data_IF_213752056538
#
_entry.id   IF_213752056538
#
_cell.length_a   1.000
_cell.length_b   1.000
_cell.length_c   1.000
_cell.angle_alpha   90.00
_cell.angle_beta   90.00
_cell.angle_gamma   90.00
#
_symmetry.space_group_name_H-M   'P 1'
#
loop_
_entity.id
_entity.type
_entity.pdbx_description
1 polymer ?
#
# COMPACT_ATOMS: atom_id res chain seq x y z
N UNK A 1 -11.77 37.72 22.60
CA UNK A 1 -10.30 38.23 22.16
C UNK A 1 -8.84 37.04 22.35
N UNK A 2 -8.52 37.27 21.58
CA UNK A 2 -7.36 36.46 21.82
C UNK A 2 -6.10 37.06 22.21
N UNK A 3 -5.52 36.54 23.24
CA UNK A 3 -4.30 36.89 24.48
C UNK A 3 -2.91 37.38 23.29
N UNK A 4 -2.50 38.98 23.40
CA UNK A 4 -1.64 39.01 22.40
C UNK A 4 -0.60 38.19 22.44
N UNK A 5 -0.18 37.15 23.23
CA UNK A 5 0.73 36.46 22.91
C UNK A 5 0.68 35.28 21.73
N UNK A 6 -0.99 34.94 21.94
CA UNK A 6 -1.42 33.82 20.75
C UNK A 6 -1.28 34.80 19.30
N UNK A 7 -1.23 35.83 18.98
CA UNK A 7 -1.26 36.35 17.69
C UNK A 7 -0.59 35.92 16.77
N UNK A 8 0.89 35.66 17.02
CA UNK A 8 1.86 34.39 16.36
C UNK A 8 1.60 33.59 15.88
N UNK A 9 0.72 32.55 16.50
CA UNK A 9 0.01 31.22 15.97
C UNK A 9 -0.71 31.57 14.96
N UNK A 10 -1.75 32.40 14.74
CA UNK A 10 -3.02 32.73 14.27
C UNK A 10 -1.75 33.42 12.83
N UNK A 11 -0.79 33.80 12.79
CA UNK A 11 0.17 34.48 11.73
C UNK A 11 0.35 32.99 11.12
N UNK A 12 1.38 32.26 11.66
CA UNK A 12 1.75 30.91 11.41
C UNK A 12 0.27 29.93 10.92
N UNK A 13 -0.44 30.32 11.09
CA UNK A 13 -1.85 29.59 10.79
C UNK A 13 -1.87 29.94 9.31
N UNK A 14 -2.02 31.77 8.90
CA UNK A 14 -2.13 31.66 8.03
C UNK A 14 -1.60 31.72 6.76
N UNK A 15 -0.14 31.66 7.26
CA UNK A 15 1.14 30.96 6.73
C UNK A 15 0.75 29.99 5.79
N UNK A 16 0.86 28.83 6.64
CA UNK A 16 0.48 27.16 6.81
C UNK A 16 -0.89 27.18 5.68
N UNK A 17 -1.71 27.70 6.42
CA UNK A 17 -2.91 27.58 5.28
C UNK A 17 -2.97 27.98 3.93
N UNK A 18 -2.82 29.31 4.08
CA UNK A 18 -3.38 30.53 3.00
C UNK A 18 -1.96 30.80 1.82
N UNK A 19 -0.55 29.63 2.46
CA UNK A 19 0.40 30.26 1.16
C UNK A 19 1.08 29.06 0.88
N UNK A 20 1.42 29.14 -0.27
CA UNK A 20 2.53 28.12 -0.73
C UNK A 20 3.26 29.17 -1.94
N UNK A 21 4.39 28.17 -2.94
CA UNK A 21 5.13 28.44 -3.80
C UNK A 21 4.64 29.51 -4.91
N UNK A 22 3.18 29.44 -5.23
CA UNK A 22 2.38 29.58 -6.26
C UNK A 22 1.30 31.11 -5.62
N UNK A 23 1.04 30.84 -4.44
CA UNK A 23 -0.09 31.82 -3.86
C UNK A 23 0.85 32.45 -2.06
N UNK A 24 1.69 33.55 -3.05
CA UNK A 24 2.72 34.19 -2.14
C UNK A 24 1.12 35.43 -1.45
N UNK A 25 1.60 35.80 -0.11
CA UNK A 25 0.74 37.18 0.85
C UNK A 25 1.54 38.07 1.04
N UNK A 26 1.14 39.37 0.47
CA UNK A 26 1.76 40.67 1.16
C UNK A 26 1.27 40.56 3.02
N UNK A 27 2.16 41.75 3.21
CA UNK A 27 1.90 41.73 4.66
C UNK A 27 0.50 42.63 4.44
N UNK A 28 -0.28 43.66 3.54
CA UNK A 28 -1.33 43.60 3.83
C UNK A 28 -2.44 42.38 4.06
N UNK A 29 -2.28 42.00 2.65
CA UNK A 29 -2.74 40.63 2.96
C UNK A 29 -3.31 39.84 3.93
N UNK A 30 -1.96 39.67 4.41
CA UNK A 30 -2.22 38.72 5.82
C UNK A 30 -2.93 39.88 6.84
N UNK A 31 -2.75 40.86 7.16
CA UNK A 31 -3.26 41.90 7.83
C UNK A 31 -4.89 41.65 8.11
N UNK A 32 -5.02 41.65 6.43
CA UNK A 32 -6.70 41.61 6.06
C UNK A 32 -7.34 39.75 6.41
N UNK A 33 -6.16 39.14 6.31
CA UNK A 33 -6.88 37.41 6.38
C UNK A 33 -6.86 37.39 8.47
N UNK A 34 -6.37 38.42 9.22
CA UNK A 34 -5.84 38.03 10.68
C UNK A 34 -6.96 38.59 10.95
N UNK A 35 -7.30 39.62 10.29
CA UNK A 35 -8.70 40.60 11.05
C UNK A 35 -9.67 39.59 10.67
N UNK A 36 -9.62 39.27 9.41
CA UNK A 36 -11.30 38.54 8.66
C UNK A 36 -11.55 37.08 9.13
N UNK A 37 -10.43 36.36 9.93
CA UNK A 37 -10.74 35.14 10.51
C UNK A 37 -10.67 35.33 12.01
N UNK A 38 -9.44 35.57 12.34
CA UNK A 38 -9.01 35.92 13.96
C UNK A 38 -9.75 36.89 14.47
N UNK A 39 -10.37 38.05 14.36
CA UNK A 39 -10.37 39.38 14.77
C UNK A 39 -9.32 39.77 14.82
N UNK A 40 -7.87 39.46 14.66
CA UNK A 40 -6.71 40.17 15.39
C UNK A 40 -6.30 41.25 13.95
N UNK A 41 -6.42 42.76 14.86
CA UNK A 41 -5.32 43.43 13.82
C UNK A 41 -3.78 43.74 14.49
N UNK A 42 -3.66 43.70 13.84
CA UNK A 42 -1.88 43.29 13.70
C UNK A 42 -1.17 44.38 12.68
N UNK A 43 -0.77 45.11 13.49
CA UNK A 43 -0.04 46.42 12.56
C UNK A 43 1.17 45.73 11.59
N UNK A 44 1.37 46.09 10.71
CA UNK A 44 2.53 45.63 9.59
C UNK A 44 3.68 45.44 10.24
N UNK A 45 4.54 46.41 10.95
CA UNK A 45 5.81 46.37 11.55
C UNK A 45 5.73 45.04 12.89
N UNK A 46 4.47 45.00 13.17
CA UNK A 46 4.08 44.11 13.77
C UNK A 46 4.31 41.96 13.40
N UNK A 47 3.79 42.16 12.11
CA UNK A 47 3.85 41.15 10.96
C UNK A 47 5.00 40.58 10.92
N UNK A 48 5.95 41.74 10.31
CA UNK A 48 7.53 41.49 10.51
C UNK A 48 8.26 40.68 11.49
N UNK A 49 8.32 41.29 12.53
CA UNK A 49 8.90 41.02 13.87
C UNK A 49 8.34 39.90 14.31
N UNK A 50 7.47 39.61 13.74
CA UNK A 50 6.36 38.16 13.74
C UNK A 50 6.98 36.85 13.43
N UNK A 51 6.85 37.78 12.20
CA UNK A 51 8.15 36.65 10.57
C UNK A 51 9.49 36.06 11.26
N UNK A 52 10.09 36.93 11.46
CA UNK A 52 11.47 37.03 12.13
C UNK A 52 11.86 35.95 13.35
N UNK A 53 10.64 36.37 14.31
CA UNK A 53 10.28 35.62 15.68
C UNK A 53 10.16 33.81 15.09
N UNK A 54 9.59 33.72 14.08
CA UNK A 54 9.26 32.30 13.54
C UNK A 54 10.39 32.15 13.05
N UNK A 55 10.91 32.68 12.37
CA UNK A 55 12.32 32.28 11.26
C UNK A 55 13.32 31.86 12.32
N UNK A 56 13.48 32.63 13.67
CA UNK A 56 14.23 32.23 14.47
C UNK A 56 14.24 30.90 15.26
N UNK A 57 12.85 30.76 14.92
CA UNK A 57 12.31 28.96 15.98
C UNK A 57 13.08 27.93 14.48
N UNK A 58 13.30 28.13 13.45
CA UNK A 58 13.87 27.14 12.56
C UNK A 58 12.70 26.83 11.36
N UNK A 59 11.77 28.10 11.44
CA UNK A 59 10.66 27.99 10.34
C UNK A 59 10.84 28.55 9.17
N UNK A 60 11.02 27.87 8.02
CA UNK A 60 11.25 28.68 6.58
C UNK A 60 10.54 29.36 6.16
N UNK A 61 10.33 30.38 6.29
CA UNK A 61 9.40 31.52 5.46
C UNK A 61 10.97 32.23 4.30
N UNK A 62 9.67 32.63 3.19
CA UNK A 62 10.15 33.13 2.02
C UNK A 62 9.33 34.41 2.30
N UNK A 63 10.48 35.55 2.00
CA UNK A 63 9.93 37.09 1.65
C UNK A 63 10.07 37.63 0.63
N UNK A 64 10.09 39.13 1.15
CA UNK A 64 10.22 40.03 -0.21
C UNK A 64 11.50 40.11 -0.67
N UNK A 65 12.57 39.34 -0.01
CA UNK A 65 14.32 39.31 -0.47
C UNK A 65 14.17 38.23 -1.37
N UNK A 66 13.25 37.01 -1.37
CA UNK A 66 13.39 35.81 -1.85
C UNK A 66 12.42 36.00 -3.53
N UNK A 67 11.20 36.48 -3.43
CA UNK A 67 10.74 36.61 -4.64
C UNK A 67 9.87 38.29 -4.70
N UNK A 68 9.75 39.16 -4.49
CA UNK A 68 9.59 40.45 -4.32
C UNK A 68 8.26 41.00 -4.31
N UNK A 69 7.55 39.72 -3.84
CA UNK A 69 5.91 39.51 -3.85
C UNK A 69 5.35 39.77 -2.72
N UNK A 70 5.82 39.16 -1.54
CA UNK A 70 5.36 38.71 -0.34
C UNK A 70 6.02 37.63 0.82
N UNK A 71 5.49 36.83 1.57
CA UNK A 71 5.48 36.03 2.20
C UNK A 71 4.56 34.23 1.91
N UNK A 72 5.29 33.70 1.95
CA UNK A 72 4.84 32.13 1.57
C UNK A 72 5.37 31.22 2.82
N UNK A 73 5.14 30.02 3.17
CA UNK A 73 5.89 29.23 4.06
C UNK A 73 6.47 28.07 3.23
N UNK A 74 7.47 28.06 3.33
CA UNK A 74 8.64 26.92 2.43
C UNK A 74 8.33 25.59 2.98
N UNK A 75 8.93 25.75 4.16
CA UNK A 75 8.72 24.32 4.98
C UNK A 75 7.57 24.19 5.13
N UNK A 76 7.35 22.63 4.77
CA UNK A 76 6.24 22.05 5.74
C UNK A 76 6.63 20.53 6.07
N UNK A 77 5.74 19.79 6.81
CA UNK A 77 6.19 18.32 7.29
C UNK A 77 5.95 17.60 6.32
N UNK A 78 5.43 17.70 5.19
CA UNK A 78 5.31 16.90 4.16
C UNK A 78 5.86 17.77 3.09
N UNK A 79 6.10 17.18 2.00
CA UNK A 79 6.17 17.71 0.56
C UNK A 79 5.23 17.65 0.01
N UNK A 80 4.49 18.11 -1.17
CA UNK A 80 3.20 17.56 -2.02
C UNK A 80 3.27 16.28 -2.29
N UNK A 81 4.13 15.91 -3.08
CA UNK A 81 4.51 14.69 -3.44
C UNK A 81 4.55 13.16 -2.89
N UNK A 82 5.00 13.56 -1.18
CA UNK A 82 4.97 13.06 -0.20
C UNK A 82 3.49 12.47 0.08
N UNK A 83 3.05 13.88 0.61
CA UNK A 83 0.83 13.69 0.20
C UNK A 83 0.43 13.14 -0.26
N UNK A 84 0.71 13.50 -1.36
CA UNK A 84 -0.07 12.79 -2.83
C UNK A 84 0.31 11.23 -2.58
N UNK A 85 1.72 10.59 -2.58
CA UNK A 85 1.94 9.35 -1.96
C UNK A 85 1.14 8.67 -1.30
N UNK A 86 0.95 9.20 0.55
CA UNK A 86 0.29 8.85 1.59
C UNK A 86 -0.77 8.67 1.17
N UNK A 87 -1.70 9.78 0.65
CA UNK A 87 -3.44 9.85 0.31
C UNK A 87 -4.12 8.56 -0.89
N UNK A 88 -2.58 8.34 -1.80
CA UNK A 88 -2.91 7.17 -2.46
C UNK A 88 -2.93 5.70 -2.13
N UNK A 89 -2.14 5.45 -1.14
CA UNK A 89 -1.83 4.96 -0.24
C UNK A 89 -3.00 4.55 0.47
N UNK A 90 -3.77 5.25 1.17
CA UNK A 90 -4.42 5.65 1.99
C UNK A 90 -5.97 4.95 1.14
N UNK A 91 -5.53 5.38 0.28
CA UNK A 91 -7.35 5.16 -0.53
C UNK A 91 -6.45 3.94 -1.07
N UNK A 92 -5.98 3.48 -1.82
CA UNK A 92 -5.49 2.06 -2.33
C UNK A 92 -5.65 0.83 -1.11
N UNK A 93 -5.75 1.19 0.16
CA UNK A 93 -5.94 0.46 1.15
C UNK A 93 -7.29 -0.65 1.38
N UNK A 94 -7.48 -1.66 0.91
CA UNK A 94 -8.28 -2.48 1.32
C UNK A 94 -9.02 -2.98 3.04
N UNK A 95 -7.75 -2.50 3.77
CA UNK A 95 -8.02 -2.67 5.11
C UNK A 95 -8.50 -1.61 5.63
N UNK A 96 -9.00 -0.45 4.61
CA UNK A 96 -9.64 1.16 5.53
C UNK A 96 -10.68 1.19 5.01
N UNK A 97 -11.77 1.18 5.68
CA UNK A 97 -12.92 1.40 5.25
C UNK A 97 -12.93 2.85 4.93
N UNK A 98 -13.51 3.19 3.62
CA UNK A 98 -13.99 4.43 2.73
C UNK A 98 -14.13 5.24 3.91
N UNK A 99 -15.02 5.41 4.32
CA UNK A 99 -15.19 6.59 5.33
C UNK A 99 -14.29 7.08 6.78
N UNK A 100 -13.45 5.97 7.10
CA UNK A 100 -12.05 6.23 7.95
C UNK A 100 -10.48 6.68 6.73
N UNK A 101 -11.00 6.00 5.23
CA UNK A 101 -9.87 6.53 4.52
C UNK A 101 -10.37 8.19 3.86
N UNK A 102 -11.38 8.97 4.05
CA UNK A 102 -11.54 9.87 3.99
C UNK A 102 -11.24 10.63 4.76
N UNK A 103 -11.60 10.25 5.90
CA UNK A 103 -11.20 10.75 7.25
C UNK A 103 -9.29 11.31 7.66
N UNK A 104 -8.81 10.30 6.96
CA UNK A 104 -7.04 10.00 7.42
C UNK A 104 -6.23 11.10 5.59
N UNK A 105 -7.27 10.91 4.88
CA UNK A 105 -6.95 11.85 3.73
C UNK A 105 -6.70 12.83 3.91
N UNK A 106 -8.41 13.58 4.67
CA UNK A 106 -9.04 14.71 4.87
C UNK A 106 -7.20 15.51 6.36
N UNK A 107 -7.11 14.65 6.70
CA UNK A 107 -5.80 15.14 7.65
C UNK A 107 -4.55 15.38 7.19
N UNK A 108 -4.20 14.54 6.41
CA UNK A 108 -3.31 14.36 5.19
C UNK A 108 -3.29 15.70 4.38
N UNK A 109 -4.37 15.84 3.93
CA UNK A 109 -4.11 17.46 3.18
C UNK A 109 -4.53 18.48 4.10
N UNK A 110 -4.71 18.70 4.97
CA UNK A 110 -4.83 19.63 6.21
C UNK A 110 -3.46 20.03 6.47
N UNK A 111 -2.42 19.24 6.14
CA UNK A 111 -0.79 19.92 6.16
C UNK A 111 -0.33 20.84 5.14
N UNK A 112 -1.46 20.24 4.06
CA UNK A 112 -1.04 21.26 2.74
C UNK A 112 -1.45 22.89 2.72
N UNK A 113 -1.24 23.61 1.68
CA UNK A 113 -2.36 24.69 2.05
C UNK A 113 -3.55 24.31 1.06
N UNK A 114 -4.41 25.09 1.46
CA UNK A 114 -5.48 24.80 0.84
C UNK A 114 -5.92 25.14 -0.59
N UNK A 115 -5.13 25.63 -1.41
CA UNK A 115 -4.76 25.49 -3.06
C UNK A 115 -4.47 23.95 -3.21
N UNK A 116 -3.01 23.83 -2.50
CA UNK A 116 -2.86 22.53 -3.06
C UNK A 116 -3.53 21.32 -2.42
N UNK A 117 -4.10 21.56 -1.29
CA UNK A 117 -5.38 20.29 -0.68
C UNK A 117 -6.08 20.25 -1.82
N UNK A 118 -6.45 21.60 -2.61
CA UNK A 118 -7.59 21.25 -3.77
C UNK A 118 -7.55 20.66 -4.54
N UNK A 119 -5.86 20.98 -5.18
CA UNK A 119 -5.29 20.18 -6.48
C UNK A 119 -5.00 18.85 -6.23
N UNK A 120 -4.71 18.08 -4.77
CA UNK A 120 -4.70 17.03 -4.95
C UNK A 120 -6.35 16.21 -4.84
N UNK A 121 -6.97 16.65 -3.51
CA UNK A 121 -8.15 16.32 -4.20
C UNK A 121 -9.01 15.97 -4.75
N UNK A 122 -8.69 16.51 -6.02
CA UNK A 122 -9.26 16.44 -7.72
C UNK A 122 -8.90 15.01 -8.00
N UNK A 123 -7.65 14.52 -7.43
CA UNK A 123 -6.61 13.45 -8.18
C UNK A 123 -6.57 12.56 -7.10
N UNK A 124 -7.61 12.53 -6.00
CA UNK A 124 -7.39 11.23 -5.12
C UNK A 124 -8.36 10.30 -5.68
N UNK A 125 -8.10 9.12 -5.73
CA UNK A 125 -10.08 8.24 -5.88
C UNK A 125 -9.81 7.12 -5.19
N UNK A 126 -10.46 6.92 -3.77
CA UNK A 126 -11.00 6.10 -2.98
C UNK A 126 -11.74 5.25 -3.72
N UNK A 127 -11.37 3.73 -4.11
CA UNK A 127 -11.87 2.91 -4.28
C UNK A 127 -13.21 2.05 -3.79
N UNK A 128 -14.10 1.99 -3.84
CA UNK A 128 -15.41 1.95 -3.26
C UNK A 128 -15.73 0.39 -3.23
N UNK A 129 -15.01 -0.46 -3.50
CA UNK A 129 -15.33 -2.06 -3.32
C UNK A 129 -15.03 -2.32 -1.80
N UNK A 130 -15.96 -3.23 -0.94
CA UNK A 130 -16.31 -4.01 0.21
C UNK A 130 -15.01 -3.25 1.06
N UNK A 131 -14.82 -2.87 1.46
CA UNK A 131 -13.38 -2.29 1.82
C UNK A 131 -14.28 -2.69 4.07
N UNK A 132 -13.49 -4.09 4.34
CA UNK A 132 -14.38 -4.62 5.66
C UNK A 132 -14.23 -4.52 6.87
N UNK A 133 -13.28 -3.48 6.90
CA UNK A 133 -12.33 -3.31 8.61
C UNK A 133 -13.31 -2.25 8.63
N UNK A 134 -12.93 -2.91 10.13
CA UNK A 134 -13.61 -1.59 11.38
C UNK A 134 -12.87 -0.96 11.88
N UNK A 135 -13.11 0.16 12.95
CA UNK A 135 -12.28 0.52 14.13
C UNK A 135 -11.98 -0.27 14.65
N UNK A 136 -12.01 -1.53 14.41
CA UNK A 136 -11.32 -2.72 15.48
C UNK A 136 -9.71 -2.22 15.25
N UNK A 137 -9.38 -2.57 13.98
CA UNK A 137 -8.13 -3.00 13.18
C UNK A 137 -7.03 -1.71 14.28
N UNK A 138 -7.74 -0.82 14.23
CA UNK A 138 -6.72 0.26 14.97
C UNK A 138 -6.45 -0.07 16.32
N UNK A 139 -7.49 -0.41 16.88
CA UNK A 139 -7.52 -0.47 18.25
C UNK A 139 -6.79 -2.03 18.74
N UNK A 140 -7.01 -2.75 17.78
CA UNK A 140 -5.97 -3.98 17.97
C UNK A 140 -4.38 -3.73 17.61
N UNK A 141 -4.25 -2.85 16.78
CA UNK A 141 -2.80 -2.54 16.24
C UNK A 141 -2.03 -1.75 17.71
N UNK A 142 -2.65 -0.89 18.21
CA UNK A 142 -2.59 -0.31 19.30
C UNK A 142 -2.80 -0.97 20.41
N UNK A 143 -3.00 -1.87 20.90
CA UNK A 143 -3.17 -2.88 21.87
C UNK A 143 -1.87 -4.09 21.94
N UNK A 144 -1.70 -4.19 20.52
CA UNK A 144 -0.34 -5.12 20.27
C UNK A 144 0.96 -4.37 20.41
N UNK A 145 0.76 -3.09 19.48
CA UNK A 145 1.84 -2.23 20.14
C UNK A 145 2.22 -1.89 21.44
N UNK A 146 1.39 -1.45 22.59
CA UNK A 146 1.67 -1.95 23.74
C UNK A 146 2.04 -2.68 24.31
N UNK A 147 1.40 -3.84 24.16
CA UNK A 147 1.72 -5.40 24.74
C UNK A 147 3.44 -5.46 24.27
N UNK A 148 3.78 -5.49 22.51
CA UNK A 148 5.00 -5.41 22.15
C UNK A 148 6.31 -4.51 23.25
N UNK A 149 5.74 -3.71 23.20
CA UNK A 149 6.79 -1.88 24.50
C UNK A 149 6.72 -2.53 25.55
N UNK A 150 5.95 -3.14 26.03
CA UNK A 150 6.12 -3.67 27.54
C UNK A 150 6.47 -5.38 27.42
N UNK A 151 6.93 -6.03 26.43
CA UNK A 151 7.16 -7.70 26.38
C UNK A 151 6.09 -8.06 27.07
N UNK A 152 4.54 -8.23 27.13
CA UNK A 152 3.60 -8.96 27.69
C UNK A 152 2.97 -9.33 26.87
N UNK A 153 2.34 -10.61 27.15
CA UNK A 153 1.69 -11.83 25.90
C UNK A 153 0.50 -10.76 26.19
N UNK A 154 -0.40 -11.28 24.83
CA UNK A 154 -1.84 -11.28 24.45
C UNK A 154 -2.55 -12.05 25.05
N UNK A 155 -3.90 -12.20 25.17
CA UNK A 155 -5.04 -12.87 25.28
C UNK A 155 -6.35 -12.63 23.62
N UNK A 156 -6.79 -13.34 22.99
CA UNK A 156 -7.40 -12.68 21.85
C UNK A 156 -8.19 -14.15 21.85
N UNK A 157 -9.19 -13.74 20.65
CA UNK A 157 -9.84 -15.05 20.29
C UNK A 157 -9.70 -14.62 18.52
N UNK A 158 -9.26 -16.11 17.74
CA UNK A 158 -9.22 -16.20 17.11
C UNK A 158 -10.87 -16.44 15.78
N UNK A 159 -10.41 -15.06 14.48
CA UNK A 159 -11.71 -15.66 13.79
C UNK A 159 -11.42 -16.07 12.41
N UNK A 160 -12.41 -16.43 11.79
CA UNK A 160 -12.47 -16.75 10.96
C UNK A 160 -13.58 -16.99 9.21
N UNK A 161 -13.27 -16.57 8.07
CA UNK A 161 -14.48 -16.99 7.75
C UNK A 161 -15.45 -18.07 7.77
N UNK A 162 -16.20 -17.32 7.82
CA UNK A 162 -17.69 -18.72 7.67
C UNK A 162 -18.61 -18.67 6.04
N UNK A 163 -19.25 -19.66 5.51
CA UNK A 163 -19.76 -19.59 4.85
C UNK A 163 -20.19 -18.49 3.70
N UNK A 164 -20.68 -17.29 4.92
CA UNK A 164 -21.54 -16.39 4.61
C UNK A 164 -20.61 -15.39 4.11
N UNK A 165 -19.17 -15.51 4.19
CA UNK A 165 -18.34 -14.32 4.62
C UNK A 165 -17.97 -13.24 5.14
N UNK A 166 -18.59 -13.75 6.47
CA UNK A 166 -18.32 -12.73 7.49
C UNK A 166 -17.48 -13.81 8.14
N UNK A 167 -16.90 -12.60 9.34
CA UNK A 167 -16.22 -13.04 10.27
C UNK A 167 -16.73 -13.87 11.45
N UNK A 168 -16.45 -14.81 12.04
CA UNK A 168 -17.30 -15.71 12.81
C UNK A 168 -16.04 -16.33 14.06
N UNK A 169 -16.31 -15.98 15.52
CA UNK A 169 -15.53 -16.63 16.30
C UNK A 169 -14.84 -18.59 15.94
N UNK A 170 -14.20 -18.63 16.54
CA UNK A 170 -14.02 -20.46 15.92
C UNK A 170 -14.43 -20.90 17.52
N UNK A 171 -14.60 -21.83 17.41
CA UNK A 171 -15.22 -22.85 18.72
C UNK A 171 -13.87 -22.93 19.19
N UNK A 172 -13.11 -22.48 20.91
CA UNK A 172 -12.24 -22.50 21.36
C UNK A 172 -11.16 -21.55 20.99
N UNK A 173 -11.36 -20.66 19.95
CA UNK A 173 -10.88 -19.95 19.50
C UNK A 173 -9.94 -19.19 20.65
N UNK A 174 -9.91 -18.81 22.06
CA UNK A 174 -9.77 -18.33 22.68
C UNK A 174 -7.89 -18.79 22.77
N UNK A 175 -6.73 -17.51 22.02
CA UNK A 175 -5.58 -18.14 22.05
C UNK A 175 -4.53 -16.78 23.26
N UNK A 176 -3.19 -17.68 23.72
CA UNK A 176 -2.30 -16.74 24.00
C UNK A 176 -1.54 -16.32 23.39
N UNK A 177 -0.97 -15.20 22.98
CA UNK A 177 0.16 -14.57 22.02
C UNK A 177 1.40 -14.09 22.89
N UNK A 178 2.70 -14.84 22.87
CA UNK A 178 3.77 -13.69 23.01
C UNK A 178 4.10 -12.94 21.45
N UNK A 179 3.42 -11.70 21.59
CA UNK A 179 3.88 -10.83 20.37
C UNK A 179 5.21 -10.31 20.23
N UNK A 180 6.30 -10.17 19.45
CA UNK A 180 7.27 -10.28 18.97
C UNK A 180 7.22 -8.84 18.13
N UNK A 181 6.69 -8.52 16.70
CA UNK A 181 6.65 -7.85 15.99
C UNK A 181 5.34 -8.10 14.86
N UNK A 182 4.98 -6.65 14.88
CA UNK A 182 3.85 -6.00 13.81
C UNK A 182 4.78 -5.91 12.01
N UNK A 183 4.25 -6.78 11.26
CA UNK A 183 4.45 -6.41 9.56
C UNK A 183 3.21 -6.61 9.08
N UNK A 184 3.62 -5.79 7.89
CA UNK A 184 2.61 -5.27 6.71
C UNK A 184 3.12 -5.95 5.36
N UNK A 185 2.34 -6.99 5.12
CA UNK A 185 2.55 -7.90 4.03
C UNK A 185 0.91 -7.91 3.13
N UNK A 186 1.49 -7.49 1.63
CA UNK A 186 0.56 -7.54 0.70
C UNK A 186 -0.96 -7.04 1.22
N UNK A 187 -1.05 -5.89 1.49
CA UNK A 187 -1.69 -5.05 2.49
C UNK A 187 -2.39 -5.74 3.36
N UNK A 188 -1.87 -6.63 4.52
CA UNK A 188 -2.61 -6.60 5.55
C UNK A 188 -1.58 -7.13 6.63
N UNK A 189 -2.29 -6.59 7.58
CA UNK A 189 -0.93 -6.26 8.98
C UNK A 189 -1.31 -7.88 9.57
N UNK A 190 0.31 -8.21 10.07
CA UNK A 190 0.10 -9.52 10.91
C UNK A 190 1.03 -9.11 11.72
N UNK A 191 0.31 -10.01 13.18
CA UNK A 191 1.67 -9.66 14.32
C UNK A 191 2.24 -11.62 14.32
N UNK A 192 3.49 -11.32 14.72
CA UNK A 192 4.47 -12.35 14.44
C UNK A 192 4.25 -12.47 15.90
N UNK A 193 4.25 -14.02 16.26
CA UNK A 193 4.21 -14.31 17.86
C UNK A 193 4.37 -15.58 17.74
N UNK A 194 4.64 -15.95 19.35
CA UNK A 194 4.55 -17.64 19.45
C UNK A 194 3.42 -17.93 20.71
N UNK A 195 2.65 -18.52 20.23
CA UNK A 195 1.20 -19.34 20.76
C UNK A 195 2.03 -19.74 22.47
N UNK A 196 0.81 -19.63 23.58
CA UNK A 196 1.30 -20.47 24.58
C UNK A 196 1.34 -21.93 24.37
N UNK A 197 2.58 -22.29 24.91
CA UNK A 197 2.83 -24.04 24.60
C UNK A 197 3.05 -24.26 22.99
N UNK A 198 3.29 -23.79 22.40
CA UNK A 198 4.51 -24.10 21.12
C UNK A 198 5.25 -23.19 21.32
N UNK A 199 6.30 -24.17 20.47
CA UNK A 199 7.71 -23.78 20.12
C UNK A 199 7.78 -23.31 18.96
N UNK A 200 6.54 -22.85 17.53
CA UNK A 200 7.01 -22.56 16.66
C UNK A 200 6.26 -20.94 17.02
N UNK A 201 7.02 -20.14 16.03
CA UNK A 201 7.04 -18.86 15.38
C UNK A 201 5.86 -18.83 14.55
N UNK A 202 4.63 -18.32 14.97
CA UNK A 202 3.20 -18.35 14.02
C UNK A 202 3.18 -16.86 13.65
N UNK A 203 2.10 -16.58 12.54
CA UNK A 203 1.50 -14.64 12.00
C UNK A 203 0.28 -15.22 12.29
N UNK A 204 -0.07 -13.92 12.91
CA UNK A 204 -1.68 -13.78 13.10
C UNK A 204 -2.10 -12.94 12.13
N UNK A 205 -3.18 -12.62 11.25
CA UNK A 205 -3.27 -11.59 10.38
C UNK A 205 -4.18 -10.69 11.81
N UNK A 206 -4.23 -9.31 12.16
CA UNK A 206 -4.91 -8.65 13.08
C UNK A 206 -6.29 -8.43 13.35
N UNK A 207 -6.91 -8.29 11.53
CA UNK A 207 -8.37 -8.29 11.24
C UNK A 207 -8.82 -9.42 11.92
N UNK A 208 -8.20 -10.76 11.64
CA UNK A 208 -8.89 -11.98 12.39
C UNK A 208 -8.86 -12.10 14.01
N UNK A 209 -7.93 -11.18 14.49
CA UNK A 209 -8.22 -10.83 16.25
C UNK A 209 -9.11 -10.08 16.58
N UNK A 210 -9.95 -10.52 17.78
CA UNK A 210 -11.04 -10.19 18.32
C UNK A 210 -10.72 -9.94 20.00
N UNK A 211 -11.58 -8.65 21.09
CA UNK A 211 -10.96 -9.16 22.21
C UNK A 211 -9.65 -9.25 23.07
N UNK A 212 -8.63 -8.39 22.25
CA UNK A 212 -7.02 -8.66 22.29
C UNK A 212 -7.16 -7.97 24.07
N UNK A 213 -6.55 -8.44 25.40
CA UNK A 213 -6.49 -8.28 26.42
C UNK A 213 -5.01 -8.10 26.71
N UNK A 214 -4.16 -7.10 26.97
CA UNK A 214 -2.51 -7.28 27.63
C UNK A 214 -2.87 -8.03 29.23
N UNK A 215 -1.56 -9.20 29.09
CA UNK A 215 -2.08 -9.67 30.16
C UNK A 215 -0.54 -9.07 30.96
N UNK A 216 -0.36 -9.59 32.32
CA UNK A 216 0.75 -9.36 32.99
C UNK A 216 1.38 -10.61 33.06
N UNK A 217 1.43 -11.03 32.04
CA UNK A 217 2.86 -12.00 31.84
C UNK A 217 3.43 -11.55 30.81
N UNK A 218 5.30 -11.96 31.33
CA UNK A 218 6.31 -11.90 30.25
C UNK A 218 5.98 -12.82 29.23
N UNK A 219 6.88 -11.68 27.83
CA UNK A 219 6.85 -12.85 26.68
C UNK A 219 7.66 -13.57 26.82
N UNK A 220 7.43 -15.20 26.03
CA UNK A 220 8.60 -16.11 25.74
C UNK A 220 9.35 -15.79 25.19
N UNK A 221 10.72 -16.18 25.37
CA UNK A 221 12.29 -15.80 24.63
C UNK A 221 12.21 -16.06 23.08
N UNK A 222 13.19 -15.42 22.54
CA UNK A 222 13.17 -15.96 21.03
C UNK A 222 14.64 -16.31 20.60
N UNK A 223 15.27 -17.61 21.19
CA UNK A 223 16.60 -17.79 20.73
C UNK A 223 16.89 -17.75 19.34
N UNK A 224 17.86 -17.23 18.65
CA UNK A 224 18.81 -17.13 17.74
C UNK A 224 18.46 -15.40 17.07
N UNK A 225 17.23 -15.07 17.80
CA UNK A 225 16.74 -13.94 16.82
C UNK A 225 15.67 -13.95 15.93
N UNK A 226 14.96 -12.69 15.53
CA UNK A 226 13.82 -12.27 15.05
C UNK A 226 14.44 -11.51 13.76
N UNK A 227 14.14 -12.23 12.36
CA UNK A 227 14.39 -11.06 11.33
C UNK A 227 13.12 -11.62 10.56
N UNK A 228 11.85 -10.45 10.50
CA UNK A 228 10.71 -10.40 10.67
C UNK A 228 10.58 -10.27 8.71
N UNK A 229 11.55 -9.75 8.09
CA UNK A 229 11.55 -9.46 6.31
C UNK A 229 11.92 -10.96 6.01
N UNK A 230 12.86 -12.02 6.49
CA UNK A 230 12.96 -12.66 6.29
C UNK A 230 11.84 -14.11 6.73
N UNK A 231 11.49 -14.07 7.49
CA UNK A 231 10.32 -14.56 7.97
C UNK A 231 9.07 -14.16 7.04
N UNK A 232 8.26 -13.14 6.49
CA UNK A 232 7.69 -12.61 5.75
C UNK A 232 7.91 -13.70 4.23
N UNK A 233 9.51 -13.39 3.91
CA UNK A 233 9.82 -14.10 2.65
C UNK A 233 9.14 -15.65 2.75
N UNK A 234 10.17 -16.08 3.88
CA UNK A 234 9.79 -17.59 3.63
C UNK A 234 8.00 -18.22 4.08
N UNK A 235 7.71 -17.93 5.08
CA UNK A 235 6.56 -18.09 5.98
C UNK A 235 5.15 -17.84 5.41
N UNK A 236 5.12 -16.35 5.10
CA UNK A 236 3.75 -15.49 4.58
C UNK A 236 3.75 -16.30 3.08
N UNK A 237 4.40 -15.38 2.62
CA UNK A 237 4.37 -15.35 0.95
C UNK A 237 4.87 -17.20 0.43
N UNK A 238 5.27 -17.72 1.22
CA UNK A 238 5.89 -19.21 0.41
C UNK A 238 5.56 -20.34 1.74
N UNK A 239 4.07 -21.22 1.10
CA UNK A 239 4.59 -22.32 1.97
C UNK A 239 5.83 -23.17 1.54
N UNK A 240 6.29 -23.22 2.69
CA UNK A 240 8.25 -24.14 2.56
C UNK A 240 8.52 -24.81 1.31
N UNK A 241 8.04 -23.44 0.29
CA UNK A 241 8.47 -24.03 -1.63
C UNK A 241 9.68 -23.55 -1.31
N UNK A 242 11.01 -24.34 -1.78
CA UNK A 242 12.36 -24.07 -2.24
C UNK A 242 12.34 -23.11 -3.40
N UNK A 243 13.05 -21.78 -3.66
CA UNK A 243 13.25 -21.32 -4.93
C UNK A 243 14.19 -22.39 -6.46
N UNK A 244 13.88 -22.32 -7.10
CA UNK A 244 14.42 -23.39 -8.42
C UNK A 244 14.00 -22.72 -9.76
N UNK A 245 15.07 -23.08 -10.48
CA UNK A 245 15.10 -22.62 -11.43
C UNK A 245 14.49 -22.74 -12.54
N UNK A 246 13.33 -22.27 -13.59
CA UNK A 246 12.73 -22.50 -14.42
C UNK A 246 13.00 -21.75 -15.97
N UNK A 247 12.85 -22.32 -16.91
CA UNK A 247 13.27 -21.41 -18.14
C UNK A 247 12.00 -21.65 -18.87
N UNK A 248 11.79 -20.46 -19.49
CA UNK A 248 10.17 -20.26 -20.09
C UNK A 248 10.39 -19.99 -21.19
N UNK A 249 9.60 -19.62 -22.58
CA UNK A 249 10.07 -19.36 -23.93
C UNK A 249 8.57 -18.68 -23.78
N UNK A 250 8.51 -17.15 -24.27
CA UNK A 250 7.10 -16.38 -24.27
C UNK A 250 7.24 -15.22 -25.71
N UNK A 251 6.15 -14.68 -25.90
CA UNK A 251 6.51 -13.77 -26.87
C UNK A 251 7.11 -12.56 -25.80
N UNK A 252 7.98 -11.90 -26.77
CA UNK A 252 8.77 -10.45 -26.50
C UNK A 252 7.99 -9.70 -25.80
N UNK A 253 6.76 -9.33 -25.99
CA UNK A 253 5.65 -8.26 -25.61
C UNK A 253 5.65 -8.86 -24.17
N UNK A 254 6.02 -9.83 -23.36
CA UNK A 254 5.61 -10.26 -22.07
C UNK A 254 7.09 -9.93 -21.41
N UNK A 255 8.35 -9.32 -22.18
CA UNK A 255 9.23 -9.17 -21.53
C UNK A 255 9.06 -8.11 -19.96
N UNK A 256 8.46 -7.05 -20.60
CA UNK A 256 8.27 -5.94 -19.66
C UNK A 256 7.67 -6.19 -18.23
N UNK A 257 6.62 -7.55 -18.21
CA UNK A 257 5.87 -7.85 -17.58
C UNK A 257 7.02 -8.80 -16.57
N UNK A 258 7.18 -9.59 -17.22
CA UNK A 258 8.60 -10.39 -16.48
C UNK A 258 9.78 -9.60 -15.62
N UNK A 259 10.24 -8.45 -16.24
CA UNK A 259 10.90 -7.86 -15.73
C UNK A 259 10.80 -6.83 -13.89
N UNK A 260 9.07 -6.53 -14.57
CA UNK A 260 8.48 -6.09 -13.68
C UNK A 260 7.81 -7.09 -12.50
N UNK A 261 7.17 -8.24 -12.80
CA UNK A 261 6.90 -9.75 -11.78
C UNK A 261 8.39 -10.01 -11.21
N UNK A 262 9.34 -10.49 -11.38
CA UNK A 262 10.22 -11.00 -11.48
C UNK A 262 12.09 -10.37 -11.00
N UNK A 263 11.99 -8.93 -11.42
CA UNK A 263 12.70 -8.23 -11.29
C UNK A 263 14.50 -9.10 -11.84
N UNK A 264 15.61 -8.86 -10.87
CA UNK A 264 16.16 -9.47 -11.09
C UNK A 264 16.84 -10.59 -10.75
N UNK A 265 15.62 -11.68 -10.35
CA UNK A 265 15.57 -13.21 -10.51
C UNK A 265 15.31 -14.13 -11.98
N UNK A 266 14.73 -12.85 -12.67
CA UNK A 266 15.25 -13.26 -14.52
C UNK A 266 16.57 -12.70 -15.00
N UNK A 267 16.40 -13.68 -15.97
CA UNK A 267 17.76 -13.75 -16.72
C UNK A 267 17.04 -14.21 -18.13
N UNK A 268 17.59 -13.42 -19.32
CA UNK A 268 16.97 -13.42 -20.33
C UNK A 268 18.50 -14.60 -20.88
N UNK A 269 17.97 -15.60 -21.83
CA UNK A 269 19.06 -16.60 -22.00
C UNK A 269 19.17 -16.61 -23.80
N UNK A 270 18.18 -16.05 -24.53
CA UNK A 270 18.27 -16.12 -25.97
C UNK A 270 16.66 -15.06 -26.14
N UNK A 271 16.79 -14.00 -27.54
CA UNK A 271 16.20 -13.23 -27.66
C UNK A 271 16.22 -13.33 -29.05
N UNK A 272 15.03 -13.80 -29.50
CA UNK A 272 14.50 -13.70 -31.46
C UNK A 272 13.64 -12.16 -31.49
N UNK A 273 13.14 -11.95 -32.20
CA UNK A 273 12.54 -11.02 -32.84
C UNK A 273 11.10 -10.94 -32.61
N UNK A 274 10.53 -12.01 -32.01
CA UNK A 274 9.25 -12.29 -31.87
C UNK A 274 9.07 -12.89 -30.26
N UNK A 275 10.44 -13.94 -29.86
CA UNK A 275 10.01 -14.36 -28.33
C UNK A 275 11.54 -14.41 -28.25
N UNK A 276 11.27 -14.53 -26.58
CA UNK A 276 12.42 -14.75 -25.56
C UNK A 276 12.61 -15.41 -24.72
N UNK A 277 13.48 -16.20 -24.74
CA UNK A 277 13.74 -17.03 -23.33
C UNK A 277 14.75 -16.79 -22.53
N UNK A 278 14.06 -17.06 -21.15
CA UNK A 278 14.31 -15.98 -19.85
C UNK A 278 14.10 -17.58 -19.19
N UNK A 279 15.32 -17.52 -17.79
CA UNK A 279 15.81 -18.25 -16.83
C UNK A 279 15.05 -17.33 -15.40
N UNK A 280 14.40 -18.03 -14.89
CA UNK A 280 13.58 -17.09 -13.96
C UNK A 280 13.96 -18.46 -11.88
N UNK A 281 14.47 -17.70 -11.41
CA UNK A 281 14.54 -18.00 -10.45
C UNK A 281 13.54 -17.82 -9.30
N UNK A 282 12.18 -18.83 -9.00
CA UNK A 282 11.61 -18.38 -8.31
C UNK A 282 10.82 -19.75 -7.52
N UNK A 283 9.70 -19.69 -7.08
CA UNK A 283 8.82 -20.51 -6.23
C UNK A 283 8.16 -21.23 -7.21
N UNK A 284 7.48 -22.63 -6.86
CA UNK A 284 6.53 -23.06 -7.85
C UNK A 284 5.25 -22.45 -8.34
N UNK A 285 4.70 -22.23 -6.90
CA UNK A 285 3.51 -21.70 -7.07
C UNK A 285 3.18 -20.08 -7.70
N UNK A 286 4.30 -19.40 -7.82
CA UNK A 286 4.53 -18.18 -8.12
C UNK A 286 4.69 -18.22 -9.42
N UNK A 287 5.80 -18.73 -10.27
CA UNK A 287 5.80 -19.47 -11.51
C UNK A 287 4.86 -20.15 -12.42
N UNK A 288 4.02 -21.14 -11.43
CA UNK A 288 2.91 -21.78 -11.81
C UNK A 288 1.43 -20.70 -12.07
N UNK A 289 1.49 -19.93 -11.07
CA UNK A 289 0.51 -18.64 -11.36
C UNK A 289 0.15 -17.89 -12.38
N UNK A 290 1.85 -17.50 -12.65
CA UNK A 290 1.85 -16.78 -13.73
C UNK A 290 1.85 -16.73 -15.35
N UNK A 291 2.74 -18.01 -15.38
CA UNK A 291 2.54 -19.16 -16.51
C UNK A 291 0.97 -19.38 -17.23
N UNK A 292 -0.11 -19.93 -15.59
CA UNK A 292 -1.05 -19.95 -16.09
C UNK A 292 -2.42 -19.00 -16.55
N UNK A 293 -1.45 -17.74 -16.11
CA UNK A 293 -2.33 -16.29 -16.70
C UNK A 293 -1.80 -15.87 -17.92
N UNK A 294 -0.90 -16.54 -18.42
CA UNK A 294 -0.08 -16.34 -19.62
C UNK A 294 -0.22 -17.04 -20.76
N UNK A 295 -0.73 -18.45 -20.69
CA UNK A 295 -0.69 -19.80 -21.26
C UNK A 295 -0.71 -20.01 -22.99
N UNK A 296 -1.12 -18.84 -22.94
CA UNK A 296 -1.49 -19.15 -24.78
C UNK A 296 -0.50 -18.52 -25.46
N UNK A 297 0.31 -17.29 -24.95
CA UNK A 297 1.96 -16.37 -25.03
C UNK A 297 2.88 -17.31 -24.36
N UNK A 298 3.24 -18.35 -23.54
CA UNK A 298 4.38 -18.38 -23.00
C UNK A 298 4.22 -20.35 -22.80
N UNK A 299 5.44 -20.80 -23.14
CA UNK A 299 6.07 -22.40 -22.85
C UNK A 299 6.98 -22.39 -21.53
N UNK A 300 6.79 -23.41 -21.11
CA UNK A 300 7.94 -24.38 -19.74
C UNK A 300 8.59 -25.22 -20.70
N UNK A 301 9.68 -24.55 -20.93
CA UNK A 301 11.17 -25.14 -21.67
C UNK A 301 11.70 -26.16 -20.27
N UNK A 302 11.65 -25.80 -18.91
CA UNK A 302 12.59 -26.77 -18.07
C UNK A 302 12.32 -26.03 -16.67
N UNK A 303 12.28 -26.90 -15.60
CA UNK A 303 12.66 -28.20 -15.65
C UNK A 303 11.17 -29.36 -16.26
N UNK A 304 11.37 -30.33 -16.55
CA UNK A 304 11.02 -31.26 -17.58
C UNK A 304 10.04 -31.72 -16.67
N UNK A 305 10.03 -32.21 -15.10
CA UNK A 305 8.78 -31.99 -13.91
C UNK A 305 8.11 -31.59 -13.53
N UNK A 306 8.32 -30.13 -13.90
CA UNK A 306 7.11 -29.23 -13.85
C UNK A 306 6.39 -28.96 -14.92
N UNK A 307 7.26 -29.01 -16.09
CA UNK A 307 6.04 -28.89 -17.40
C UNK A 307 5.63 -29.76 -17.08
N UNK A 308 5.30 -31.24 -17.51
CA UNK A 308 4.69 -32.12 -17.20
C UNK A 308 3.80 -31.94 -16.20
N UNK A 309 3.65 -31.26 -15.02
CA UNK A 309 2.48 -30.98 -14.16
C UNK A 309 1.81 -30.24 -14.96
N UNK A 310 2.12 -28.88 -15.29
CA UNK A 310 1.35 -28.15 -15.68
C UNK A 310 0.66 -28.29 -17.30
N UNK A 311 1.33 -29.24 -18.12
CA UNK A 311 0.39 -29.77 -19.19
C UNK A 311 -0.30 -31.00 -19.04
N UNK A 312 -0.23 -32.09 -17.64
CA UNK A 312 -1.72 -32.70 -16.92
C UNK A 312 -2.22 -31.39 -16.18
N UNK A 313 -1.98 -30.78 -15.79
CA UNK A 313 -3.48 -29.83 -15.26
C UNK A 313 -4.29 -29.24 -16.86
N UNK A 314 -3.43 -28.72 -17.64
CA UNK A 314 -4.06 -28.10 -18.66
C UNK A 314 -4.80 -29.62 -19.70
N UNK A 315 -4.52 -30.31 -19.90
CA UNK A 315 -5.04 -32.08 -19.79
C UNK A 315 -6.69 -31.63 -19.45
N UNK A 316 -6.66 -31.94 -18.44
CA UNK A 316 -7.45 -32.37 -17.14
C UNK A 316 -9.13 -30.91 -16.97
N UNK A 317 -8.29 -29.91 -17.41
CA UNK A 317 -9.32 -28.54 -18.08
C UNK A 317 -10.26 -28.82 -18.60
N UNK A 318 -10.00 -29.20 -20.14
CA UNK A 318 -9.98 -29.19 -20.92
C UNK A 318 -11.18 -30.33 -21.39
N UNK A 319 -10.66 -31.84 -21.20
CA UNK A 319 -12.13 -32.98 -21.20
C UNK A 319 -11.14 -33.99 -20.27
N UNK A 320 -12.04 -34.91 -19.77
CA UNK A 320 -11.57 -35.59 -19.18
C UNK A 320 -11.54 -37.08 -19.34
N UNK A 321 -11.91 -37.00 -21.12
CA UNK A 321 -12.30 -38.39 -21.76
C UNK A 321 -11.05 -38.44 -22.49
N UNK A 322 -10.42 -37.43 -22.76
CA UNK A 322 -9.31 -37.39 -24.34
C UNK A 322 -8.07 -38.19 -24.00
N UNK A 323 -7.83 -39.13 -24.95
CA UNK A 323 -6.77 -39.65 -24.81
C UNK A 323 -5.47 -39.32 -25.63
N UNK A 324 -4.24 -38.84 -25.41
CA UNK A 324 -3.32 -38.21 -25.47
C UNK A 324 -3.05 -38.56 -27.19
N UNK A 325 -3.06 -37.42 -28.25
CA UNK A 325 -2.61 -37.14 -29.38
C UNK A 325 -1.23 -36.54 -29.47
N UNK A 326 -0.42 -36.52 -30.60
CA UNK A 326 0.81 -36.17 -30.62
C UNK A 326 1.02 -34.89 -31.70
N UNK A 327 -0.32 -34.51 -31.73
CA UNK A 327 -0.79 -33.28 -32.66
C UNK A 327 -0.40 -31.94 -32.44
N UNK A 328 -0.57 -31.97 -30.62
CA UNK A 328 -1.14 -30.53 -30.18
C UNK A 328 0.38 -29.28 -30.12
N UNK A 329 1.65 -29.98 -30.41
CA UNK A 329 2.62 -28.54 -30.73
C UNK A 329 2.08 -28.00 -32.07
N UNK A 330 1.88 -28.54 -32.84
CA UNK A 330 1.62 -27.53 -34.39
C UNK A 330 0.35 -27.04 -34.59
N UNK A 331 -0.68 -27.02 -33.82
CA UNK A 331 -2.17 -26.18 -33.39
C UNK A 331 -1.40 -24.77 -32.79
N UNK A 332 -0.99 -24.70 -32.21
CA UNK A 332 -0.71 -23.71 -31.19
C UNK A 332 0.12 -22.59 -32.13
N UNK A 333 1.30 -23.55 -32.89
CA UNK A 333 1.95 -22.41 -34.32
C UNK A 333 1.01 -22.14 -35.12
N UNK A 334 -0.11 -22.68 -35.49
CA UNK A 334 -0.98 -22.29 -36.71
C UNK A 334 -2.42 -21.10 -36.49
N UNK A 335 -2.44 -20.68 -34.96
CA UNK A 335 -3.13 -20.24 -34.73
C UNK A 335 -2.83 -18.16 -34.89
N UNK A 336 -1.17 -18.17 -34.23
CA UNK A 336 -0.71 -17.12 -34.52
C UNK A 336 -1.06 -16.30 -35.65
N UNK A 337 -1.18 -17.02 -37.04
CA UNK A 337 -1.39 -16.24 -37.93
C UNK A 337 -2.45 -15.95 -38.79
N UNK A 338 -3.43 -15.40 -37.91
CA UNK A 338 -4.68 -14.81 -38.75
C UNK A 338 -5.95 -14.04 -37.60
N UNK A 339 -5.47 -12.72 -37.53
CA UNK A 339 -6.46 -11.96 -37.16
C UNK A 339 -5.43 -10.73 -36.96
N UNK A 340 -5.48 -9.79 -38.13
CA UNK A 340 -5.57 -8.85 -38.38
C UNK A 340 -6.86 -7.89 -39.19
N UNK A 341 -7.88 -7.46 -38.02
CA UNK A 341 -9.09 -7.21 -38.36
C UNK A 341 -9.64 -6.87 -37.05
N UNK A 342 -9.11 -5.49 -35.97
CA UNK A 342 -10.18 -5.34 -35.12
C UNK A 342 -9.48 -3.99 -34.01
N UNK A 343 -8.88 -2.76 -34.75
CA UNK A 343 -8.97 -1.61 -33.88
C UNK A 343 -10.28 -0.92 -34.79
N UNK A 344 -11.15 -1.05 -33.74
CA UNK A 344 -12.07 0.29 -34.20
C UNK A 344 -12.61 0.24 -33.15
N UNK A 345 -13.49 0.58 -32.29
CA UNK A 345 -14.90 0.72 -31.70
C UNK A 345 -14.43 0.26 -29.97
N UNK A 346 -13.52 0.87 -29.33
CA UNK A 346 -14.59 1.10 -28.17
C UNK A 346 -13.49 2.45 -27.00
N UNK A 347 -13.81 3.20 -27.74
CA UNK A 347 -14.09 4.82 -27.04
C UNK A 347 -15.14 5.25 -26.97
N UNK A 348 -16.24 4.45 -26.10
CA UNK A 348 -17.26 4.90 -25.68
C UNK A 348 -17.86 3.90 -24.24
N UNK A 349 -17.22 4.24 -23.14
CA UNK A 349 -17.87 4.12 -21.78
C UNK A 349 -16.88 4.36 -20.76
N UNK A 350 -16.66 5.52 -20.44
CA UNK A 350 -16.36 6.02 -19.03
C UNK A 350 -16.55 6.99 -18.98
N UNK A 351 -18.03 7.01 -18.75
CA UNK A 351 -18.77 8.25 -18.09
C UNK A 351 -19.77 7.61 -17.14
N UNK A 352 -19.63 8.28 -15.99
CA UNK A 352 -20.44 7.68 -14.80
C UNK A 352 -19.36 6.96 -13.52
N UNK A 353 -18.96 7.66 -12.76
CA UNK A 353 -19.20 7.85 -11.45
C UNK A 353 -18.22 8.27 -10.37
N UNK A 354 -17.86 9.61 -11.07
CA UNK A 354 -16.63 10.27 -10.43
C UNK A 354 -17.71 11.73 -9.09
N UNK A 355 -17.70 10.50 -7.80
CA UNK A 355 -18.28 11.72 -6.60
C UNK A 355 -16.75 12.09 -6.44
N UNK A 356 -16.45 13.50 -6.27
CA UNK A 356 -15.62 14.23 -5.84
C UNK A 356 -15.50 13.76 -3.80
N UNK A 357 -14.37 13.84 -3.35
CA UNK A 357 -14.69 13.72 -2.08
C UNK A 357 -14.58 14.93 -1.59
N UNK A 358 -15.51 14.58 -0.44
CA UNK A 358 -15.87 16.43 0.61
C UNK A 358 -16.19 15.65 2.14
#
# INVERSE_FOLDING_TARGET
MIASKATILCLYEILKKYTDESHILSAEKIREKLKSIYDVDMERRAIYRNIEALRSKGIEIAGYQDNREGYFLIDREFELSEVRLLCDAVAASDMIKESTSKIIIKKLLESQSIFQSRMLQKTVFVKSEKKILSKQLFYNIDALNVAINQGCKVSAKLLEYGVNQELEEIANGNIIISPYVTIWVEGNYYILGKREYSEELEHFRIDHLKDITILERGIDMIFGGLNPSQYAEKKIFQKDESKASYEIECAFELWQEIAETFGKNATVLKKDKENITVKINTIPSVIHSWVMTHINQCEIIGPKSFRDKIHCKQNRCRNPNIKRSPTFSKICRSKIHRNPLRRQQNTDIIQSSTYPLF
#
